data_IF_011825896176
#
_entry.id   IF_011825896176
#
_cell.length_a   1.000
_cell.length_b   1.000
_cell.length_c   1.000
_cell.angle_alpha   90.00
_cell.angle_beta   90.00
_cell.angle_gamma   90.00
#
_symmetry.space_group_name_H-M   'P 1'
#
loop_
_entity.id
_entity.type
_entity.pdbx_description
1 polymer ?
#
# COMPACT_ATOMS: atom_id res chain seq x y z
N UNK A 1 18.66 29.36 -13.17
CA UNK A 1 17.39 28.91 -12.50
C UNK A 1 16.99 27.59 -12.05
N UNK A 2 16.98 27.90 -10.60
CA UNK A 2 17.32 26.62 -9.24
C UNK A 2 16.22 25.92 -10.08
N UNK A 3 16.69 24.19 -9.30
CA UNK A 3 15.70 23.02 -9.65
C UNK A 3 14.51 23.90 -8.31
N UNK A 4 13.20 23.48 -9.33
CA UNK A 4 12.29 23.82 -8.34
C UNK A 4 11.64 22.54 -8.25
N UNK A 5 11.16 22.30 -6.62
CA UNK A 5 10.35 21.10 -6.09
C UNK A 5 8.91 21.10 -6.49
N UNK A 6 8.37 19.42 -7.15
CA UNK A 6 7.45 19.45 -7.15
C UNK A 6 6.72 18.18 -6.12
N UNK A 7 5.47 18.86 -5.76
CA UNK A 7 4.30 17.87 -5.58
C UNK A 7 3.81 16.45 -6.11
N UNK A 8 4.59 15.35 -5.78
CA UNK A 8 3.83 14.30 -6.30
C UNK A 8 3.16 13.86 -6.24
N UNK A 9 1.36 13.48 -6.10
CA UNK A 9 0.35 12.85 -5.35
C UNK A 9 -0.18 11.67 -6.89
N UNK A 10 0.22 10.49 -6.37
CA UNK A 10 -0.28 9.63 -8.07
C UNK A 10 -0.97 8.53 -6.90
N UNK A 11 -2.47 8.56 -7.80
CA UNK A 11 -2.95 6.66 -7.44
C UNK A 11 -2.80 5.77 -8.25
N UNK A 12 -2.63 4.81 -7.61
CA UNK A 12 -2.75 3.50 -8.25
C UNK A 12 -3.82 2.45 -7.69
N UNK A 13 -5.07 1.77 -8.57
CA UNK A 13 -5.71 1.10 -8.18
C UNK A 13 -5.38 -0.72 -7.90
N UNK A 14 -6.08 -1.10 -6.89
CA UNK A 14 -5.51 -2.72 -6.87
C UNK A 14 -6.53 -3.45 -6.72
N UNK A 15 -6.63 -4.52 -6.97
CA UNK A 15 -8.00 -5.77 -6.58
C UNK A 15 -7.60 -6.86 -5.29
N UNK A 16 -8.42 -7.41 -5.05
CA UNK A 16 -7.78 -8.39 -3.32
C UNK A 16 -7.26 -9.42 -4.38
N UNK A 17 -6.57 -10.20 -5.33
CA UNK A 17 -6.09 -10.68 -5.93
C UNK A 17 -4.87 -9.88 -5.87
N UNK A 18 -4.55 -8.88 -6.21
CA UNK A 18 -3.16 -8.01 -6.80
C UNK A 18 -2.54 -7.42 -5.32
N UNK A 19 -3.35 -7.00 -4.73
CA UNK A 19 -2.68 -6.44 -3.12
C UNK A 19 -2.03 -6.96 -2.34
N UNK A 20 -1.99 -8.19 -2.40
CA UNK A 20 -0.84 -8.95 -1.57
C UNK A 20 0.60 -8.80 -1.74
N UNK A 21 0.56 -8.53 -2.87
CA UNK A 21 1.90 -8.32 -3.69
C UNK A 21 2.52 -7.12 -3.21
N UNK A 22 1.79 -6.16 -3.23
CA UNK A 22 2.45 -4.56 -2.94
C UNK A 22 2.06 -4.50 -1.28
N UNK A 23 1.16 -4.96 -0.83
CA UNK A 23 2.03 -5.26 1.06
C UNK A 23 2.67 -5.56 1.00
N UNK A 24 3.31 -7.32 0.85
CA UNK A 24 4.45 -7.45 0.91
C UNK A 24 5.99 -6.48 0.95
N UNK A 25 5.99 -5.83 0.11
CA UNK A 25 6.42 -4.65 -0.63
C UNK A 25 6.11 -3.49 0.25
N UNK A 26 5.30 -2.54 0.32
CA UNK A 26 5.28 -2.11 1.51
C UNK A 26 5.73 -2.30 2.98
N UNK A 27 5.38 -3.32 3.65
CA UNK A 27 5.37 -3.66 4.99
C UNK A 27 6.85 -4.52 5.22
N UNK A 28 7.43 -3.97 3.69
CA UNK A 28 8.74 -5.15 3.82
C UNK A 28 9.24 -6.35 4.23
N UNK A 29 7.87 -6.98 4.02
CA UNK A 29 7.85 -8.67 3.90
C UNK A 29 8.53 -9.77 3.08
N UNK A 30 9.34 -8.99 2.12
CA UNK A 30 10.05 -10.02 0.94
C UNK A 30 11.87 -10.05 1.64
N UNK A 31 11.97 -11.14 1.60
CA UNK A 31 13.70 -11.19 1.85
C UNK A 31 14.41 -10.68 1.00
N UNK A 32 14.01 -10.66 0.06
CA UNK A 32 14.96 -10.07 -1.07
C UNK A 32 14.24 -8.97 -2.22
N UNK A 33 14.42 -8.19 -2.77
CA UNK A 33 14.21 -7.08 -3.49
C UNK A 33 15.33 -6.77 -4.68
N UNK A 34 14.49 -6.93 -5.94
CA UNK A 34 14.83 -6.85 -7.27
C UNK A 34 15.50 -4.92 -7.35
N UNK A 35 14.89 -4.39 -6.84
CA UNK A 35 15.34 -2.87 -6.48
C UNK A 35 16.06 -2.75 -5.68
N UNK A 36 17.75 -2.04 -6.76
CA UNK A 36 19.00 -1.73 -5.76
C UNK A 36 18.66 -0.15 -5.04
N UNK A 37 17.32 0.21 -5.11
CA UNK A 37 17.48 1.49 -4.21
C UNK A 37 16.63 1.09 -2.80
N UNK A 38 16.22 -0.29 -2.51
CA UNK A 38 16.03 -0.90 -1.40
C UNK A 38 16.83 -0.83 -0.40
N UNK A 39 17.41 -0.29 0.72
CA UNK A 39 18.12 -0.47 1.67
C UNK A 39 17.43 -1.27 3.01
N UNK A 40 17.58 -2.35 2.97
CA UNK A 40 17.57 -3.40 4.20
C UNK A 40 17.69 -2.84 5.46
N UNK A 41 18.50 -2.51 5.55
CA UNK A 41 19.76 -2.43 6.82
C UNK A 41 18.37 -0.64 7.32
N UNK A 42 17.76 0.34 6.62
CA UNK A 42 17.28 1.28 6.99
C UNK A 42 15.90 0.86 6.59
N UNK A 43 15.20 -0.16 6.88
CA UNK A 43 14.27 -0.46 6.98
C UNK A 43 13.45 -0.39 8.26
N UNK A 44 14.31 -0.52 9.42
CA UNK A 44 13.78 -0.11 10.68
C UNK A 44 13.19 1.63 11.26
N UNK A 45 14.00 2.39 9.64
CA UNK A 45 13.74 3.76 10.46
C UNK A 45 11.86 3.65 9.60
N UNK A 46 11.02 3.38 8.61
CA UNK A 46 10.38 3.49 7.86
C UNK A 46 9.10 3.27 9.19
N UNK A 47 7.94 4.48 8.63
CA UNK A 47 6.88 3.96 10.15
C UNK A 47 5.53 4.22 9.39
N UNK A 48 4.64 3.54 10.13
CA UNK A 48 3.06 3.69 9.85
C UNK A 48 2.24 5.02 10.45
N UNK A 49 1.63 5.48 9.83
CA UNK A 49 0.85 6.14 10.17
C UNK A 49 -0.13 5.51 10.83
N UNK A 50 -0.86 4.72 10.03
CA UNK A 50 -2.03 3.29 10.40
C UNK A 50 -1.34 2.05 10.05
N UNK A 51 -1.54 1.01 10.95
CA UNK A 51 -1.13 0.04 10.57
C UNK A 51 -2.33 -1.23 10.25
N UNK A 52 -1.92 -2.32 9.78
CA UNK A 52 -3.13 -3.38 9.76
C UNK A 52 -2.70 -4.39 10.95
N UNK A 53 -1.69 -4.28 11.98
CA UNK A 53 -1.23 -5.17 12.74
C UNK A 53 -0.72 -6.06 12.59
N UNK A 54 -1.53 -7.46 12.89
CA UNK A 54 -0.62 -8.53 12.48
C UNK A 54 -1.96 -8.81 11.22
N UNK A 55 -2.21 -8.18 11.14
CA UNK A 55 -3.59 -8.37 9.59
C UNK A 55 -2.90 -8.19 8.19
N UNK A 56 -3.10 -9.23 7.11
CA UNK A 56 -2.87 -8.74 5.81
C UNK A 56 -3.66 -7.67 5.59
N UNK A 57 -3.58 -6.93 4.61
CA UNK A 57 -4.69 -5.64 3.79
C UNK A 57 -6.09 -6.43 3.48
N UNK A 58 -5.99 -7.73 3.00
CA UNK A 58 -7.47 -8.08 2.64
C UNK A 58 -7.39 -8.49 4.01
N UNK A 59 -7.28 -9.01 4.83
CA UNK A 59 -7.73 -9.73 6.14
C UNK A 59 -8.12 -8.71 7.19
N UNK A 60 -7.75 -7.19 7.16
CA UNK A 60 -8.41 -6.10 7.45
C UNK A 60 -9.38 -5.55 6.71
N UNK A 61 -9.57 -5.59 5.16
CA UNK A 61 -10.68 -5.48 4.49
C UNK A 61 -11.75 -6.26 4.67
N UNK A 62 -11.52 -7.34 5.34
CA UNK A 62 -12.67 -8.67 5.38
C UNK A 62 -13.33 -8.06 7.28
N UNK A 63 -12.54 -7.43 8.01
CA UNK A 63 -12.88 -7.30 9.64
C UNK A 63 -13.41 -5.68 9.19
N UNK A 64 -13.32 -5.06 8.44
CA UNK A 64 -13.42 -3.78 8.18
C UNK A 64 -15.72 -4.09 7.55
N UNK A 65 -15.64 -5.20 6.75
CA UNK A 65 -16.93 -5.58 6.11
C UNK A 65 -17.52 -6.32 7.12
N UNK A 66 -17.02 -6.87 8.09
CA UNK A 66 -17.64 -8.08 9.27
C UNK A 66 -18.33 -7.20 10.12
N UNK A 67 -17.19 -5.72 10.36
CA UNK A 67 -17.95 -4.51 11.70
C UNK A 67 -18.78 -4.10 10.36
N UNK A 68 -19.27 -3.71 9.36
CA UNK A 68 -20.32 -3.26 8.55
C UNK A 68 -19.75 -1.50 8.63
N UNK A 69 -18.32 -1.65 8.58
CA UNK A 69 -17.55 -0.15 7.91
C UNK A 69 -17.68 0.23 6.55
N UNK A 70 -17.26 -0.85 6.08
CA UNK A 70 -17.57 -0.97 4.35
C UNK A 70 -18.37 -1.87 4.07
N UNK A 71 -18.93 -2.06 2.61
CA UNK A 71 -19.50 -2.84 1.82
C UNK A 71 -19.21 -3.41 0.61
N UNK A 72 -19.22 -4.46 0.67
CA UNK A 72 -18.50 -4.46 -1.22
C UNK A 72 -19.51 -5.46 -1.81
N UNK A 73 -20.82 -5.33 -1.36
CA UNK A 73 -21.99 -5.64 -1.89
C UNK A 73 -22.03 -4.74 -3.24
N UNK A 74 -22.40 -6.29 -4.65
CA UNK A 74 -22.75 -5.61 -5.87
C UNK A 74 -21.41 -5.14 -6.48
N UNK A 75 -20.65 -5.47 -6.28
CA UNK A 75 -18.67 -5.03 -6.74
C UNK A 75 -18.67 -6.38 -7.65
N UNK A 76 -17.79 -6.29 -8.84
CA UNK A 76 -17.47 -7.90 -9.53
C UNK A 76 -16.54 -8.37 -9.12
N UNK A 77 -16.27 -9.38 -8.78
CA UNK A 77 -15.09 -10.22 -7.72
C UNK A 77 -13.24 -9.61 -8.40
N UNK A 78 -13.57 -8.96 -9.76
CA UNK A 78 -12.51 -8.08 -9.94
C UNK A 78 -12.29 -6.73 -10.00
N UNK A 79 -12.72 -6.10 -9.17
CA UNK A 79 -13.16 -5.06 -8.80
C UNK A 79 -11.88 -4.61 -8.45
N UNK A 80 -11.34 -3.17 -8.75
CA UNK A 80 -10.29 -2.37 -7.64
C UNK A 80 -10.84 -1.75 -6.24
N UNK A 81 -10.40 -2.28 -5.52
CA UNK A 81 -11.24 -2.25 -4.06
C UNK A 81 -10.20 -1.42 -2.97
N UNK A 82 -8.88 -1.25 -3.33
CA UNK A 82 -7.94 -0.28 -3.10
C UNK A 82 -7.37 0.51 -4.09
N UNK A 83 -7.08 1.87 -3.12
CA UNK A 83 -6.82 2.63 -4.01
C UNK A 83 -5.08 3.73 -3.26
N UNK A 84 -4.21 2.83 -3.92
CA UNK A 84 -2.34 3.15 -3.06
C UNK A 84 -2.29 4.56 -3.27
N UNK A 85 -2.16 5.57 -2.51
CA UNK A 85 -1.57 6.93 -3.05
C UNK A 85 -0.54 7.30 -2.78
N UNK A 86 0.65 7.75 -3.36
CA UNK A 86 2.12 7.99 -3.30
C UNK A 86 2.01 9.39 -3.47
N UNK A 87 2.64 9.69 -2.34
CA UNK A 87 3.17 10.92 -1.81
C UNK A 87 4.18 11.33 -2.14
N UNK A 88 4.70 12.23 -2.73
CA UNK A 88 6.53 12.73 -2.65
C UNK A 88 6.68 13.79 -3.06
N UNK A 89 7.97 14.19 -2.88
CA UNK A 89 8.35 15.49 -3.78
C UNK A 89 9.94 15.37 -4.26
N UNK A 90 9.66 15.68 -5.29
CA UNK A 90 10.76 15.85 -6.13
C UNK A 90 11.91 16.61 -6.14
N UNK A 91 13.06 16.75 -5.77
CA UNK A 91 14.23 17.64 -5.86
C UNK A 91 15.30 17.38 -7.08
#
# INVERSE_FOLDING_TARGET
MGKENFCVARVQTRTRMSVGKFERHIERKNENYANMNVDLSRSYMNVSFKSCGNLTYNEYLDKMISNGTVSLKGLKPDANVFDEMIMDVNL
#
